data_IF_967083261813
#
_entry.id   IF_967083261813
#
_cell.length_a   1.000
_cell.length_b   1.000
_cell.length_c   1.000
_cell.angle_alpha   90.00
_cell.angle_beta   90.00
_cell.angle_gamma   90.00
#
_symmetry.space_group_name_H-M   'P 1'
#
loop_
_entity.id
_entity.type
_entity.pdbx_description
1 polymer ?
#
# COMPACT_ATOMS: atom_id res chain seq x y z
N UNK A 1 20.92 -14.55 25.83
CA UNK A 1 20.42 -14.46 27.01
C UNK A 1 18.91 -15.73 26.90
N UNK A 2 18.65 -16.53 27.52
CA UNK A 2 17.68 -17.65 27.05
C UNK A 2 16.88 -16.40 28.14
N UNK A 3 15.41 -16.83 27.18
CA UNK A 3 14.38 -16.10 27.57
C UNK A 3 13.14 -17.10 28.02
N UNK A 4 12.40 -17.13 29.24
CA UNK A 4 12.18 -18.32 29.80
C UNK A 4 10.43 -17.44 29.01
N UNK A 5 9.72 -18.20 28.50
CA UNK A 5 8.31 -18.11 27.99
C UNK A 5 7.49 -19.31 28.74
N UNK A 6 6.17 -18.77 28.70
CA UNK A 6 5.40 -20.18 29.48
C UNK A 6 4.82 -20.73 28.58
N UNK A 7 4.95 -21.82 28.63
CA UNK A 7 3.98 -22.87 28.23
C UNK A 7 3.53 -23.91 28.11
N UNK A 8 2.08 -22.98 27.70
CA UNK A 8 0.75 -23.73 27.48
C UNK A 8 0.83 -24.79 27.01
N UNK A 9 0.95 -26.07 27.59
CA UNK A 9 0.57 -27.88 27.47
C UNK A 9 -0.81 -27.76 26.86
N UNK A 10 -1.34 -27.83 25.73
CA UNK A 10 -2.57 -28.25 25.54
C UNK A 10 -2.72 -29.69 24.98
N UNK A 11 -3.56 -30.41 25.81
CA UNK A 11 -3.74 -31.92 25.41
C UNK A 11 -2.89 -33.14 25.37
N UNK A 12 -2.62 -34.46 25.78
CA UNK A 12 -2.06 -35.71 25.64
C UNK A 12 -2.65 -36.47 24.61
N UNK A 13 -1.65 -37.14 23.79
CA UNK A 13 -2.61 -38.04 23.16
C UNK A 13 -1.12 -39.41 23.63
N UNK A 14 -1.35 -40.94 23.09
CA UNK A 14 -0.49 -41.78 23.47
C UNK A 14 0.87 -41.68 22.38
N UNK A 15 0.99 -41.02 21.50
CA UNK A 15 1.66 -41.14 19.94
C UNK A 15 2.05 -39.74 19.66
N UNK A 16 1.44 -38.37 20.55
CA UNK A 16 1.91 -36.84 19.93
C UNK A 16 1.72 -36.27 20.97
N UNK A 17 3.16 -35.10 21.19
CA UNK A 17 3.01 -34.08 22.17
C UNK A 17 3.08 -32.80 21.18
N UNK A 18 1.85 -31.69 21.69
CA UNK A 18 1.67 -30.92 20.72
C UNK A 18 1.76 -29.79 21.47
N UNK A 19 3.28 -28.76 21.49
CA UNK A 19 3.57 -28.04 22.32
C UNK A 19 3.17 -26.35 21.25
N UNK A 20 2.08 -25.78 22.08
CA UNK A 20 1.56 -24.73 21.45
C UNK A 20 2.29 -23.37 22.25
N UNK A 21 3.50 -22.91 21.30
CA UNK A 21 4.47 -21.92 21.53
C UNK A 21 3.77 -20.73 21.11
N UNK A 22 3.00 -19.80 22.53
CA UNK A 22 2.44 -18.24 21.69
C UNK A 22 3.84 -17.25 21.83
N UNK A 23 4.34 -17.04 20.54
CA UNK A 23 5.47 -15.93 20.59
C UNK A 23 4.27 -14.35 20.59
N UNK A 24 5.05 -13.56 21.09
CA UNK A 24 4.77 -12.06 21.03
C UNK A 24 5.05 -11.81 20.04
N UNK A 25 3.99 -11.57 19.14
CA UNK A 25 4.49 -10.93 17.67
C UNK A 25 5.14 -9.41 17.75
N UNK A 26 5.62 -9.12 18.23
CA UNK A 26 6.24 -8.46 18.34
C UNK A 26 7.85 -8.71 17.87
N UNK A 27 8.34 -9.33 18.29
CA UNK A 27 9.77 -9.69 18.56
C UNK A 27 10.72 -10.65 17.21
N UNK A 28 10.04 -11.08 16.28
CA UNK A 28 10.66 -11.96 15.26
C UNK A 28 9.66 -12.23 14.04
N UNK A 29 9.80 -10.83 13.36
CA UNK A 29 9.14 -10.59 12.01
C UNK A 29 9.77 -11.40 11.07
N UNK A 30 10.79 -11.58 10.93
CA UNK A 30 11.56 -11.61 9.77
C UNK A 30 12.30 -13.35 9.96
N UNK A 31 11.43 -14.34 11.11
CA UNK A 31 12.18 -15.44 11.17
C UNK A 31 11.37 -16.44 10.14
N UNK A 32 11.76 -16.79 8.73
CA UNK A 32 11.43 -17.56 7.39
C UNK A 32 11.12 -19.03 8.55
N UNK A 33 11.87 -19.80 9.41
CA UNK A 33 11.77 -20.90 10.26
C UNK A 33 12.68 -20.34 11.54
N UNK A 34 11.80 -20.94 12.45
CA UNK A 34 12.60 -20.73 14.02
C UNK A 34 12.46 -21.92 14.32
N UNK A 35 14.15 -22.31 14.57
CA UNK A 35 14.42 -23.53 15.14
C UNK A 35 14.76 -23.89 16.55
N UNK A 36 14.02 -24.13 17.17
CA UNK A 36 14.14 -23.84 19.14
C UNK A 36 13.80 -25.62 19.44
N UNK A 37 15.27 -25.63 20.12
CA UNK A 37 15.60 -26.86 21.30
C UNK A 37 14.72 -26.32 22.48
N UNK A 38 13.65 -27.41 22.52
CA UNK A 38 12.96 -27.57 23.84
C UNK A 38 12.86 -28.88 24.33
N UNK A 39 13.92 -28.65 25.63
CA UNK A 39 14.31 -29.92 27.08
C UNK A 39 13.33 -29.69 27.59
N UNK A 40 12.73 -30.96 27.35
CA UNK A 40 11.38 -31.46 28.19
C UNK A 40 12.03 -32.13 29.33
N UNK A 41 11.50 -31.54 30.86
CA UNK A 41 11.78 -32.49 32.00
C UNK A 41 11.26 -34.04 32.03
N UNK A 42 12.66 -34.68 32.21
CA UNK A 42 11.89 -36.30 32.20
C UNK A 42 11.05 -36.72 33.55
N UNK A 43 10.78 -36.28 34.17
CA UNK A 43 9.33 -36.05 35.03
C UNK A 43 7.95 -36.36 34.21
N UNK A 44 8.31 -35.66 32.90
CA UNK A 44 7.03 -36.04 31.44
C UNK A 44 7.08 -37.25 30.93
N UNK A 45 8.16 -38.31 31.47
CA UNK A 45 8.00 -39.46 30.79
C UNK A 45 8.21 -40.56 31.31
N UNK A 46 7.08 -41.14 32.61
CA UNK A 46 7.63 -41.85 33.77
C UNK A 46 7.83 -43.40 32.60
N UNK A 47 7.60 -44.06 31.50
CA UNK A 47 8.03 -44.61 31.10
C UNK A 47 8.81 -45.05 30.33
N UNK A 48 9.93 -44.38 30.03
CA UNK A 48 10.88 -44.34 29.04
C UNK A 48 11.66 -45.54 29.79
N UNK A 49 11.63 -46.72 29.13
CA UNK A 49 12.99 -47.82 29.70
C UNK A 49 14.23 -47.53 29.67
N UNK A 50 14.74 -46.34 28.57
CA UNK A 50 16.33 -46.10 28.10
C UNK A 50 16.35 -44.94 28.18
N UNK A 51 17.67 -44.11 28.88
CA UNK A 51 17.64 -42.76 29.30
C UNK A 51 18.69 -42.43 27.97
N UNK A 52 17.77 -42.10 26.35
CA UNK A 52 17.97 -41.80 25.51
C UNK A 52 17.07 -40.15 25.71
N UNK A 53 17.90 -39.33 24.95
CA UNK A 53 17.19 -37.98 24.52
C UNK A 53 16.44 -37.80 23.34
N UNK A 54 15.21 -37.50 23.83
CA UNK A 54 14.38 -37.98 22.79
C UNK A 54 14.24 -36.07 21.51
N UNK A 55 14.87 -36.24 20.82
CA UNK A 55 15.08 -35.14 19.99
C UNK A 55 13.42 -35.11 19.47
N UNK A 56 12.44 -34.07 19.56
CA UNK A 56 11.02 -33.82 19.04
C UNK A 56 11.73 -32.51 18.35
N UNK A 57 11.62 -33.19 17.17
CA UNK A 57 11.50 -32.18 15.88
C UNK A 57 9.81 -31.25 15.71
N UNK A 58 10.05 -29.90 16.75
CA UNK A 58 8.79 -29.00 16.31
C UNK A 58 9.22 -28.17 15.37
N UNK A 59 7.96 -28.27 14.09
CA UNK A 59 8.00 -27.43 13.33
C UNK A 59 6.86 -25.77 13.55
N UNK A 60 7.21 -24.72 14.04
CA UNK A 60 6.34 -23.77 13.96
C UNK A 60 6.04 -22.76 12.74
N UNK A 61 5.32 -23.21 12.17
CA UNK A 61 4.31 -22.04 11.08
C UNK A 61 3.96 -20.82 11.94
N UNK A 62 5.53 -19.84 11.42
CA UNK A 62 4.66 -18.61 12.11
C UNK A 62 3.76 -18.35 10.95
N UNK A 63 2.88 -18.49 11.22
CA UNK A 63 1.74 -17.46 10.28
C UNK A 63 1.98 -16.05 10.41
N UNK A 64 2.89 -15.80 9.23
CA UNK A 64 3.11 -13.88 9.04
C UNK A 64 1.59 -13.62 8.93
N UNK A 65 0.49 -13.07 9.91
CA UNK A 65 -0.56 -12.36 9.86
C UNK A 65 -0.56 -10.83 8.72
N UNK A 66 -1.12 -11.04 7.35
CA UNK A 66 -1.36 -10.17 6.69
C UNK A 66 -1.98 -8.92 7.02
N UNK A 67 -1.13 -8.02 7.63
CA UNK A 67 -1.65 -6.69 7.77
C UNK A 67 -2.36 -5.68 6.82
N UNK A 68 -3.52 -5.04 7.29
CA UNK A 68 -4.07 -4.17 6.57
C UNK A 68 -4.05 -2.99 7.20
N UNK A 69 -4.28 -2.29 5.98
CA UNK A 69 -5.17 -0.56 6.49
C UNK A 69 -5.92 -0.13 5.83
N UNK A 70 -6.74 -0.51 6.80
CA UNK A 70 -8.60 -0.37 6.10
C UNK A 70 -8.51 -1.52 5.43
N UNK A 71 -9.51 -1.71 4.61
CA UNK A 71 -8.87 -2.55 3.53
C UNK A 71 -7.93 -3.02 2.36
N UNK A 72 -7.00 -2.11 2.34
CA UNK A 72 -5.86 -1.93 1.61
C UNK A 72 -4.91 -3.32 2.19
N UNK A 73 -4.36 -4.66 1.58
CA UNK A 73 -3.09 -5.25 2.27
C UNK A 73 -1.71 -4.81 1.94
N UNK A 74 -1.55 -4.82 3.29
CA UNK A 74 -0.10 -4.20 3.53
C UNK A 74 1.04 -5.33 2.96
N UNK A 75 2.35 -5.22 1.91
CA UNK A 75 2.82 -5.88 1.67
C UNK A 75 4.01 -6.34 2.96
N UNK A 76 4.31 -8.00 2.91
CA UNK A 76 5.33 -8.76 4.25
C UNK A 76 6.03 -7.36 4.89
N UNK A 77 6.99 -7.13 3.25
CA UNK A 77 8.27 -6.41 3.74
C UNK A 77 7.54 -4.72 4.76
N UNK A 78 6.42 -4.26 4.78
CA UNK A 78 5.88 -3.48 5.48
C UNK A 78 6.26 -3.21 7.37
N UNK A 79 6.72 -4.68 7.66
CA UNK A 79 7.14 -4.71 9.06
C UNK A 79 8.53 -4.52 8.85
N UNK A 80 9.34 -3.90 7.92
CA UNK A 80 10.65 -3.82 7.97
C UNK A 80 11.25 -2.93 8.52
N UNK A 81 12.17 -2.92 10.22
CA UNK A 81 12.50 -1.80 10.48
C UNK A 81 13.58 -1.18 10.43
N UNK A 82 14.53 -1.64 8.85
CA UNK A 82 15.15 -0.59 7.68
C UNK A 82 14.62 -0.36 6.87
N UNK A 83 13.20 -0.65 6.67
CA UNK A 83 12.38 -0.23 5.11
C UNK A 83 11.81 1.09 5.26
N UNK A 84 11.72 1.54 6.65
CA UNK A 84 11.73 2.95 7.25
C UNK A 84 12.45 3.83 7.62
N UNK A 85 14.23 2.98 7.12
CA UNK A 85 15.45 3.94 7.24
C UNK A 85 15.93 3.92 5.36
N UNK A 86 16.12 5.45 5.21
CA UNK A 86 16.64 5.59 4.19
C UNK A 86 18.09 5.04 4.03
N UNK A 87 18.48 3.63 3.05
CA UNK A 87 19.31 3.18 2.81
C UNK A 87 20.76 3.70 2.74
N UNK A 88 21.66 3.33 3.78
CA UNK A 88 23.37 4.26 2.61
C UNK A 88 23.56 3.61 1.51
N UNK A 89 23.50 2.55 1.60
CA UNK A 89 24.23 1.61 0.25
C UNK A 89 23.12 1.66 -1.03
N UNK A 90 23.76 2.06 -2.25
CA UNK A 90 23.23 2.20 -3.06
C UNK A 90 22.12 1.39 -3.69
N UNK A 91 22.93 0.09 -3.95
CA UNK A 91 21.78 -0.81 -4.70
C UNK A 91 20.48 -0.99 -3.55
N UNK A 92 21.06 -1.37 -2.38
CA UNK A 92 19.92 -1.16 -1.59
C UNK A 92 18.58 -0.12 -1.63
N UNK A 93 19.32 0.98 -1.63
CA UNK A 93 18.14 2.39 -1.63
C UNK A 93 17.64 2.21 -2.55
N UNK A 94 18.34 2.14 -4.29
CA UNK A 94 17.50 2.17 -5.44
C UNK A 94 16.47 0.68 -5.28
N UNK A 95 16.28 -0.81 -4.42
CA UNK A 95 15.57 -1.31 -4.29
C UNK A 95 14.63 -0.80 -3.18
N UNK A 96 15.21 -0.25 -2.18
CA UNK A 96 14.05 0.58 -1.41
C UNK A 96 12.92 1.54 -2.04
N UNK A 97 13.60 2.22 -2.80
CA UNK A 97 12.79 3.47 -3.29
C UNK A 97 11.73 2.82 -4.24
N UNK A 98 12.07 1.71 -5.24
CA UNK A 98 11.38 1.28 -5.87
C UNK A 98 10.00 0.57 -5.44
N UNK A 99 10.41 -0.26 -4.59
CA UNK A 99 9.38 -0.82 -3.75
C UNK A 99 8.16 0.45 -2.48
N UNK A 100 9.11 1.64 -2.42
CA UNK A 100 8.00 2.59 -1.48
C UNK A 100 7.16 3.31 -3.39
N UNK A 101 8.07 3.08 -4.27
CA UNK A 101 7.06 4.13 -5.59
C UNK A 101 5.65 3.27 -5.47
N UNK A 102 6.18 1.30 -5.64
CA UNK A 102 5.22 0.52 -6.26
C UNK A 102 3.96 1.02 -5.04
N UNK A 103 4.14 0.47 -3.73
CA UNK A 103 3.06 0.84 -2.22
C UNK A 103 2.14 2.06 -2.50
N UNK A 104 3.36 3.30 -2.61
CA UNK A 104 2.61 4.48 -2.56
C UNK A 104 1.39 4.45 -3.79
N UNK A 105 1.85 4.20 -5.19
CA UNK A 105 1.12 3.97 -6.31
C UNK A 105 0.42 3.48 -6.26
N UNK A 106 -0.25 1.79 -5.39
CA UNK A 106 -1.28 0.47 -5.81
C UNK A 106 -1.96 1.64 -4.19
N UNK A 107 -1.77 2.25 -2.77
CA UNK A 107 -2.21 2.44 -1.70
C UNK A 107 -3.39 3.93 -2.26
N UNK A 108 -2.30 4.73 -3.10
CA UNK A 108 -3.44 6.03 -3.78
C UNK A 108 -4.31 5.34 -4.75
N UNK A 109 -4.09 4.64 -5.04
CA UNK A 109 -5.14 4.03 -6.14
C UNK A 109 -6.25 3.49 -5.53
N UNK A 110 -5.99 2.89 -4.53
CA UNK A 110 -7.20 1.65 -3.91
C UNK A 110 -7.91 3.21 -3.32
N UNK A 111 -7.35 3.62 -2.34
CA UNK A 111 -7.71 4.58 -1.53
C UNK A 111 -8.06 6.01 -2.25
N UNK A 112 -8.06 6.27 -3.31
CA UNK A 112 -8.22 7.27 -4.10
C UNK A 112 -7.86 8.18 -3.97
N UNK A 113 -6.79 8.69 -3.29
CA UNK A 113 -5.88 9.43 -2.24
C UNK A 113 -4.38 9.94 -3.23
N UNK A 114 -4.94 11.26 -4.15
CA UNK A 114 -4.14 11.48 -4.91
C UNK A 114 -3.64 12.88 -4.65
N UNK A 115 -3.31 13.19 -3.16
CA UNK A 115 -2.75 14.35 -2.88
C UNK A 115 -1.97 13.61 -1.79
N UNK A 116 -0.22 13.66 -1.59
CA UNK A 116 0.30 13.56 0.00
C UNK A 116 0.74 15.08 0.66
N UNK A 117 0.66 15.17 1.69
CA UNK A 117 1.47 16.59 2.21
C UNK A 117 2.32 15.86 2.51
N UNK A 118 3.70 16.53 2.92
CA UNK A 118 4.97 16.16 3.54
C UNK A 118 5.28 16.02 4.46
N UNK A 119 4.37 16.99 5.37
CA UNK A 119 4.37 18.00 6.68
C UNK A 119 3.40 16.68 7.51
N UNK A 120 2.06 16.40 6.72
CA UNK A 120 0.74 15.99 7.28
C UNK A 120 1.37 14.40 7.75
N UNK A 121 0.17 13.87 8.21
CA UNK A 121 -0.13 12.51 8.74
C UNK A 121 -0.22 11.66 7.18
N UNK A 122 0.65 10.71 6.75
CA UNK A 122 0.09 9.75 5.66
C UNK A 122 0.33 8.39 6.40
N UNK A 123 -0.85 7.70 6.00
CA UNK A 123 -1.44 6.38 6.62
C UNK A 123 0.19 5.19 6.15
N UNK A 124 0.78 5.54 4.66
CA UNK A 124 1.85 4.27 4.73
C UNK A 124 3.10 5.01 5.19
N UNK A 125 3.23 6.21 5.69
CA UNK A 125 5.16 6.83 6.26
C UNK A 125 4.83 6.32 8.16
N UNK A 126 4.29 6.10 8.65
CA UNK A 126 3.95 5.37 9.99
C UNK A 126 3.47 4.07 10.45
N UNK A 127 4.45 2.90 10.71
CA UNK A 127 4.11 1.71 10.89
C UNK A 127 3.99 1.40 12.56
N UNK A 128 2.62 1.99 12.90
CA UNK A 128 2.40 1.83 14.54
C UNK A 128 3.24 0.18 15.37
N UNK A 129 3.07 -1.18 14.50
CA UNK A 129 3.12 -2.13 14.86
C UNK A 129 4.67 -2.68 15.12
N UNK A 130 5.56 -1.86 14.38
CA UNK A 130 7.18 -2.03 14.85
C UNK A 130 7.61 -0.64 15.36
N UNK A 131 6.69 0.27 15.49
CA UNK A 131 7.32 1.47 16.41
C UNK A 131 7.79 2.17 15.08
N UNK A 132 7.95 2.69 13.83
CA UNK A 132 8.50 3.23 13.07
C UNK A 132 7.60 3.80 12.13
N UNK A 133 8.40 4.98 11.60
CA UNK A 133 8.02 6.29 10.48
C UNK A 133 9.27 6.76 9.71
N UNK A 134 8.90 7.23 8.74
CA UNK A 134 9.93 7.74 7.62
C UNK A 134 10.14 9.25 8.50
N UNK A 135 11.70 9.55 8.15
CA UNK A 135 11.68 10.57 8.35
C UNK A 135 11.35 11.56 7.31
N UNK A 136 11.11 13.02 7.46
CA UNK A 136 11.12 14.19 6.28
C UNK A 136 11.76 14.09 5.23
N UNK A 137 13.49 13.83 4.93
CA UNK A 137 14.05 13.31 3.96
C UNK A 137 13.84 12.30 3.17
N UNK A 138 13.34 10.70 4.08
CA UNK A 138 13.58 9.62 3.20
C UNK A 138 11.94 9.75 2.43
N UNK A 139 10.63 10.87 3.04
CA UNK A 139 9.07 10.73 2.19
C UNK A 139 9.53 11.81 1.19
N UNK A 140 10.32 13.06 1.59
CA UNK A 140 11.04 13.65 0.09
C UNK A 140 11.81 12.94 -1.02
N UNK A 141 12.41 12.15 -0.49
CA UNK A 141 13.44 11.17 -1.21
C UNK A 141 12.33 10.42 -2.06
N UNK A 142 11.22 9.37 -1.52
CA UNK A 142 10.51 9.06 -2.72
C UNK A 142 9.51 9.59 -3.36
N UNK A 143 9.02 10.63 -2.67
CA UNK A 143 8.05 11.52 -3.40
C UNK A 143 9.02 11.88 -4.67
N UNK A 144 9.93 12.39 -4.67
CA UNK A 144 11.30 13.13 -5.40
C UNK A 144 11.42 12.40 -6.59
N UNK A 145 11.63 10.48 -6.27
CA UNK A 145 11.60 9.54 -7.03
C UNK A 145 10.34 9.33 -8.00
N UNK A 146 9.28 9.89 -7.76
CA UNK A 146 7.95 9.57 -8.14
C UNK A 146 8.20 10.53 -9.12
N UNK A 147 8.67 12.11 -8.78
CA UNK A 147 8.38 13.07 -9.95
C UNK A 147 9.39 12.49 -10.74
N UNK A 148 10.45 12.45 -10.68
CA UNK A 148 11.60 12.10 -11.55
C UNK A 148 11.12 11.24 -12.73
N UNK A 149 10.19 10.19 -12.30
CA UNK A 149 9.75 9.23 -13.29
C UNK A 149 8.42 9.77 -14.19
N UNK A 150 7.80 10.83 -13.46
CA UNK A 150 6.44 11.61 -14.08
C UNK A 150 5.20 10.48 -13.69
N UNK A 151 5.59 10.24 -12.58
CA UNK A 151 4.37 9.71 -11.77
C UNK A 151 4.05 10.08 -10.61
N UNK A 152 4.72 11.33 -10.57
CA UNK A 152 4.02 12.23 -9.44
C UNK A 152 4.58 13.71 -9.57
N UNK A 153 3.85 14.53 -9.18
CA UNK A 153 3.96 16.37 -9.68
C UNK A 153 3.83 17.30 -7.71
N UNK A 154 5.21 17.84 -7.78
CA UNK A 154 4.83 18.95 -6.67
C UNK A 154 4.09 20.22 -7.04
N UNK A 155 2.97 20.30 -6.61
CA UNK A 155 2.24 21.31 -6.33
C UNK A 155 2.29 22.66 -5.80
N UNK A 156 3.43 22.78 -5.54
CA UNK A 156 3.48 24.11 -4.99
C UNK A 156 5.99 24.28 -4.95
N UNK A 157 6.20 25.49 -5.28
CA UNK A 157 7.39 25.35 -5.46
C UNK A 157 8.59 25.36 -3.95
N UNK A 158 7.66 24.65 -2.99
CA UNK A 158 8.37 24.61 -1.47
C UNK A 158 8.37 22.58 -0.99
N UNK A 159 8.17 22.20 -2.68
CA UNK A 159 7.34 20.99 -2.39
C UNK A 159 6.47 19.98 -1.10
N UNK A 160 5.81 20.84 -0.99
CA UNK A 160 4.76 20.55 0.59
C UNK A 160 3.81 19.48 -0.06
N UNK A 161 2.82 19.81 -1.07
CA UNK A 161 2.42 19.10 -1.54
C UNK A 161 2.72 17.68 -2.64
N UNK A 162 2.40 17.17 -2.95
CA UNK A 162 2.49 16.39 -4.41
C UNK A 162 1.22 15.47 -4.68
N UNK A 163 1.14 15.54 -6.12
CA UNK A 163 -0.12 15.24 -6.67
C UNK A 163 0.42 13.75 -7.29
N UNK A 164 0.14 12.82 -6.82
CA UNK A 164 0.07 11.24 -7.64
C UNK A 164 -0.54 11.11 -8.81
N UNK A 165 0.43 10.64 -9.58
CA UNK A 165 -0.42 10.03 -10.76
C UNK A 165 0.19 8.32 -11.31
N UNK A 166 -1.04 7.87 -10.75
CA UNK A 166 -1.19 6.05 -10.89
C UNK A 166 -1.67 5.76 -12.63
N UNK A 167 -2.40 6.82 -12.76
CA UNK A 167 -2.54 6.81 -14.66
C UNK A 167 -1.55 8.19 -14.72
N UNK A 168 -1.16 8.12 -15.89
CA UNK A 168 -0.55 9.41 -16.45
C UNK A 168 -1.34 10.42 -17.09
N UNK A 169 -1.27 11.55 -17.17
CA UNK A 169 -2.24 12.54 -17.53
C UNK A 169 -2.87 11.97 -19.34
N UNK A 170 -2.31 11.44 -19.75
CA UNK A 170 -2.79 10.61 -21.15
C UNK A 170 -3.48 9.76 -21.13
N UNK A 171 -2.92 8.98 -20.22
CA UNK A 171 -3.84 7.49 -19.51
C UNK A 171 -5.06 7.95 -19.17
N UNK A 172 -5.07 9.17 -18.58
CA UNK A 172 -7.00 9.20 -18.29
C UNK A 172 -7.07 10.00 -18.85
N UNK A 173 -6.54 10.64 -19.91
CA UNK A 173 -7.21 11.07 -21.07
C UNK A 173 -7.92 10.21 -22.00
N UNK A 174 -7.46 9.12 -22.10
CA UNK A 174 -7.59 7.79 -22.91
C UNK A 174 -9.14 7.23 -22.20
N UNK A 175 -8.53 6.74 -20.75
CA UNK A 175 -9.91 6.80 -19.92
C UNK A 175 -11.22 7.28 -20.55
N UNK A 176 -10.99 8.45 -20.20
CA UNK A 176 -12.04 9.46 -20.05
C UNK A 176 -12.94 9.31 -21.88
N UNK A 177 -12.19 9.37 -22.74
CA UNK A 177 -12.82 8.76 -23.63
C UNK A 177 -13.83 7.10 -24.07
N UNK A 178 -12.96 6.48 -23.56
CA UNK A 178 -13.61 5.52 -23.47
C UNK A 178 -14.88 5.10 -22.53
N UNK A 179 -15.01 6.59 -21.56
CA UNK A 179 -16.11 6.59 -20.87
C UNK A 179 -17.09 6.90 -21.06
N UNK A 180 -16.65 8.02 -22.03
CA UNK A 180 -17.82 8.70 -23.15
C UNK A 180 -18.53 7.71 -23.96
N UNK A 181 -17.68 6.84 -24.49
CA UNK A 181 -18.35 5.96 -25.37
C UNK A 181 -19.15 4.47 -24.92
N UNK A 182 -18.92 4.00 -23.94
CA UNK A 182 -19.48 3.25 -22.84
C UNK A 182 -20.96 3.73 -22.30
N UNK A 183 -20.98 5.38 -22.11
CA UNK A 183 -21.88 5.63 -21.65
C UNK A 183 -22.86 6.25 -22.50
N UNK A 184 -22.49 6.72 -23.37
CA UNK A 184 -23.56 7.22 -25.05
C UNK A 184 -22.98 8.57 -24.71
N UNK A 185 -22.04 9.47 -24.27
CA UNK A 185 -22.27 10.75 -23.71
C UNK A 185 -21.48 11.50 -25.41
N UNK A 186 -21.62 10.87 -26.20
CA UNK A 186 -21.05 11.63 -27.77
C UNK A 186 -21.49 12.84 -28.11
N UNK A 187 -22.53 12.74 -27.66
CA UNK A 187 -23.75 14.21 -28.84
C UNK A 187 -24.09 14.82 -27.13
N UNK A 188 -23.86 14.42 -25.86
CA UNK A 188 -24.47 15.43 -24.99
C UNK A 188 -23.44 16.11 -24.51
N UNK A 189 -23.95 17.07 -23.64
CA UNK A 189 -22.89 17.83 -22.51
C UNK A 189 -22.65 16.90 -20.98
N UNK A 190 -22.12 17.13 -20.69
CA UNK A 190 -21.63 16.46 -19.51
C UNK A 190 -20.62 17.59 -18.45
N UNK A 191 -21.06 17.56 -17.19
CA UNK A 191 -20.20 18.51 -16.40
C UNK A 191 -19.43 17.80 -15.29
N UNK A 192 -18.12 18.51 -14.84
CA UNK A 192 -17.12 18.02 -14.53
C UNK A 192 -17.71 16.86 -13.11
N UNK A 193 -18.27 17.80 -12.72
CA UNK A 193 -19.33 16.95 -11.42
C UNK A 193 -19.54 15.96 -11.64
N UNK A 194 -20.52 15.53 -12.90
CA UNK A 194 -21.15 14.12 -13.30
C UNK A 194 -20.05 13.21 -13.16
N UNK A 195 -18.78 14.00 -14.14
CA UNK A 195 -17.55 13.15 -13.85
C UNK A 195 -16.92 12.46 -13.22
N UNK A 196 -17.26 13.12 -12.20
CA UNK A 196 -16.25 12.94 -10.97
C UNK A 196 -17.49 11.99 -9.93
N UNK A 197 -18.70 12.30 -9.60
CA UNK A 197 -19.79 11.66 -8.61
C UNK A 197 -20.98 10.99 -9.36
N UNK A 198 -21.13 11.82 -10.59
CA UNK A 198 -22.54 11.38 -11.22
C UNK A 198 -22.83 9.38 -11.35
N UNK A 199 -23.36 9.26 -12.06
CA UNK A 199 -24.13 7.48 -11.74
C UNK A 199 -23.11 7.06 -12.49
N UNK A 200 -23.10 7.23 -13.91
CA UNK A 200 -22.38 6.63 -15.12
C UNK A 200 -20.97 6.23 -14.28
N UNK A 201 -20.44 7.47 -13.75
CA UNK A 201 -19.22 7.56 -13.01
C UNK A 201 -18.99 6.33 -12.24
N UNK A 202 -19.61 5.66 -11.16
CA UNK A 202 -19.86 4.64 -10.38
C UNK A 202 -19.32 3.42 -10.41
N UNK A 203 -18.23 2.75 -9.63
CA UNK A 203 -17.35 1.62 -10.02
C UNK A 203 -16.03 1.62 -11.00
N UNK A 204 -16.35 3.20 -11.97
CA UNK A 204 -15.12 3.05 -12.86
C UNK A 204 -13.66 3.61 -11.74
N UNK A 205 -12.98 4.15 -12.61
CA UNK A 205 -12.01 4.72 -12.04
C UNK A 205 -11.67 5.99 -12.03
N UNK A 206 -12.77 6.90 -12.81
CA UNK A 206 -13.03 8.05 -12.93
C UNK A 206 -13.79 8.80 -11.28
N UNK A 207 -14.21 7.80 -10.83
CA UNK A 207 -15.26 8.41 -9.44
C UNK A 207 -14.12 8.71 -8.36
N UNK A 208 -14.91 9.97 -8.27
CA UNK A 208 -13.84 10.85 -6.75
C UNK A 208 -12.49 11.08 -7.56
N UNK A 209 -12.37 11.28 -8.69
CA UNK A 209 -11.29 11.66 -9.35
C UNK A 209 -10.61 12.99 -8.92
N UNK A 210 -9.28 13.28 -8.35
CA UNK A 210 -8.92 14.80 -8.45
C UNK A 210 -8.93 15.93 -9.43
N UNK A 211 -9.84 17.11 -9.56
CA UNK A 211 -10.34 18.12 -10.19
C UNK A 211 -8.83 18.55 -10.99
N UNK A 212 -7.95 18.63 -10.53
CA UNK A 212 -6.61 19.05 -11.22
C UNK A 212 -6.16 18.15 -12.21
N UNK A 213 -6.40 16.82 -12.18
CA UNK A 213 -6.09 16.06 -12.86
C UNK A 213 -6.81 15.34 -14.05
N UNK A 214 -8.46 15.69 -13.73
CA UNK A 214 -9.66 15.71 -14.35
C UNK A 214 -9.22 16.89 -15.26
N UNK A 215 -9.15 17.95 -15.35
CA UNK A 215 -8.98 19.29 -15.76
C UNK A 215 -7.71 19.68 -16.73
N UNK A 216 -6.81 18.84 -16.19
CA UNK A 216 -5.60 18.15 -17.56
C UNK A 216 -5.71 17.55 -18.51
N UNK A 217 -6.31 16.20 -18.00
CA UNK A 217 -6.69 15.37 -19.08
C UNK A 217 -7.96 15.78 -20.13
N UNK A 218 -9.07 16.42 -19.76
CA UNK A 218 -9.58 17.39 -20.23
C UNK A 218 -9.61 18.52 -21.23
N UNK A 219 -8.12 19.22 -20.69
CA UNK A 219 -7.42 19.94 -21.38
C UNK A 219 -6.88 19.63 -22.87
N UNK A 220 -6.35 18.00 -22.21
CA UNK A 220 -4.43 17.83 -23.31
C UNK A 220 -6.25 16.98 -24.43
N UNK A 221 -7.63 16.48 -24.14
CA UNK A 221 -8.29 16.11 -25.04
C UNK A 221 -9.06 17.61 -25.91
N UNK A 222 -9.07 18.71 -25.47
CA UNK A 222 -9.99 19.55 -26.39
C UNK A 222 -8.66 19.98 -27.05
N UNK A 223 -7.07 19.82 -26.94
CA UNK A 223 -5.79 20.20 -27.51
C UNK A 223 -5.92 19.09 -28.73
N UNK A 224 -6.85 18.31 -28.48
CA UNK A 224 -6.34 17.25 -29.77
C UNK A 224 -7.58 16.80 -30.44
N UNK A 225 -8.70 17.82 -30.39
CA UNK A 225 -9.72 18.19 -31.20
C UNK A 225 -10.91 16.85 -30.31
N UNK A 226 -10.85 16.30 -29.71
CA UNK A 226 -11.79 15.46 -29.12
C UNK A 226 -12.67 15.67 -27.67
N UNK A 227 -12.68 16.56 -27.73
CA UNK A 227 -14.07 17.78 -26.94
C UNK A 227 -13.81 19.21 -27.30
N UNK A 228 -15.02 19.33 -26.37
CA UNK A 228 -15.22 21.14 -26.71
C UNK A 228 -15.27 21.52 -24.72
N UNK A 229 -14.49 22.40 -24.27
CA UNK A 229 -15.23 22.93 -22.96
C UNK A 229 -16.16 24.30 -22.93
N UNK A 230 -17.19 24.05 -22.76
CA UNK A 230 -17.76 25.12 -22.56
C UNK A 230 -17.91 25.81 -21.08
N UNK A 231 -17.52 26.77 -20.79
CA UNK A 231 -17.38 27.91 -19.72
C UNK A 231 -18.73 28.62 -19.05
N UNK A 232 -19.11 27.86 -18.41
CA UNK A 232 -20.52 28.53 -17.73
C UNK A 232 -19.94 29.52 -16.96
N UNK A 233 -21.44 30.20 -15.95
CA UNK A 233 -21.14 31.57 -15.13
C UNK A 233 -19.78 31.15 -13.77
N UNK A 234 -19.79 29.86 -13.40
CA UNK A 234 -18.76 29.56 -12.37
C UNK A 234 -18.07 28.12 -12.78
N UNK A 235 -16.90 28.50 -12.02
CA UNK A 235 -15.97 26.78 -12.57
C UNK A 235 -16.44 25.64 -12.43
N UNK A 236 -17.37 25.57 -11.41
CA UNK A 236 -18.37 24.38 -11.60
C UNK A 236 -19.69 24.00 -12.56
N UNK A 237 -20.19 25.33 -13.31
CA UNK A 237 -20.60 25.02 -14.26
C UNK A 237 -19.76 24.89 -15.64
N UNK A 238 -18.67 24.41 -15.74
CA UNK A 238 -18.33 24.30 -16.78
C UNK A 238 -18.87 22.68 -17.36
N UNK A 239 -19.05 22.61 -18.68
CA UNK A 239 -19.58 21.54 -19.27
C UNK A 239 -18.76 21.15 -20.28
N UNK A 240 -18.66 19.62 -20.84
CA UNK A 240 -18.30 19.25 -21.54
C UNK A 240 -18.62 18.55 -22.64
N UNK A 241 -19.03 18.56 -24.32
CA UNK A 241 -19.07 17.87 -25.43
C UNK A 241 -17.99 17.13 -26.18
N UNK A 242 -17.92 16.12 -25.74
CA UNK A 242 -17.47 15.03 -26.40
C UNK A 242 -17.51 14.96 -27.91
N UNK A 243 -16.38 14.67 -28.83
CA UNK A 243 -15.91 15.14 -30.22
C UNK A 243 -15.56 13.28 -30.78
N UNK A 244 -15.68 12.03 -30.61
CA UNK A 244 -14.99 11.11 -30.70
C UNK A 244 -15.00 10.32 -31.55
#
# INVERSE_FOLDING_TARGET
RFIRHDLLLYRWSSSSVVILLGFAESKFPYISSLRIHVEIPSQFFPHNPRNQQLHVHCTILCYVSMQKLGDFKLPHFFNYPPYFTLQPVRDTREKQIQLWKELILDYCKTQKTFVIALEEEFPLFTNHVIERSLTHEAREAFLSALVSEGRAEWMDKGHRKCLILWHRIQDWADILIQFAKDNGLEDGVVTIEEIRSGTESQGTELHGIDRTILNRALKLLEQKGKLVVFKGTSADDEGVKFSI
#
